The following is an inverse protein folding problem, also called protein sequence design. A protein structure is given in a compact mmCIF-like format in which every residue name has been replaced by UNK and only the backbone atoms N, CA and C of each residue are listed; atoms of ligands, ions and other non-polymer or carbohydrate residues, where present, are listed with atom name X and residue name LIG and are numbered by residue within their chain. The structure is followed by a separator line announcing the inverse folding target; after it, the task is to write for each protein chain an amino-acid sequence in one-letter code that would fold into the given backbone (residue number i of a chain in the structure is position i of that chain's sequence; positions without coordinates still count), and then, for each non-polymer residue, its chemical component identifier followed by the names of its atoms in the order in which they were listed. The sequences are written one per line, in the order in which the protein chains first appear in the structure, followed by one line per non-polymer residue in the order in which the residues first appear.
data_IF_079154548886
#
_entry.id   IF_079154548886
#
_cell.length_a   1.000
_cell.length_b   1.000
_cell.length_c   1.000
_cell.angle_alpha   90.00
_cell.angle_beta   90.00
_cell.angle_gamma   90.00
#
_symmetry.space_group_name_H-M   'P 1'
#
loop_
_entity.id
_entity.type
_entity.pdbx_description
1 polymer ?
#
# COMPACT_ATOMS: atom_id res chain seq x y z
N UNK A 1 14.47 -6.25 29.62
CA UNK A 1 13.69 -5.40 30.51
C UNK A 1 14.59 -4.09 31.05
N UNK A 2 15.59 -4.61 32.09
CA UNK A 2 16.59 -3.12 32.15
C UNK A 2 17.18 -2.70 30.65
N UNK A 3 17.73 -4.11 30.06
CA UNK A 3 17.73 -3.37 28.17
C UNK A 3 16.56 -2.10 27.66
N UNK A 4 15.08 -2.16 27.98
CA UNK A 4 14.51 -0.99 27.30
C UNK A 4 14.48 0.29 28.21
N UNK A 5 15.15 0.36 29.21
CA UNK A 5 15.35 1.30 30.52
C UNK A 5 16.45 2.14 29.79
N UNK A 6 17.56 1.48 29.83
CA UNK A 6 18.95 1.18 29.30
C UNK A 6 19.54 2.15 27.59
N UNK A 7 18.51 1.12 26.93
CA UNK A 7 18.25 1.87 25.53
C UNK A 7 17.66 3.06 25.50
N UNK A 8 16.13 3.41 25.80
CA UNK A 8 15.73 4.05 25.62
C UNK A 8 15.02 4.77 26.74
N UNK A 9 15.47 4.83 27.76
CA UNK A 9 14.81 5.36 28.93
C UNK A 9 13.58 5.08 29.45
N UNK A 10 13.02 3.84 28.78
CA UNK A 10 11.36 3.60 29.55
C UNK A 10 11.64 2.34 29.87
N UNK A 11 10.74 2.53 31.68
CA UNK A 11 10.36 1.63 32.23
C UNK A 11 9.15 0.80 31.74
N UNK A 12 9.61 -0.54 31.61
CA UNK A 12 8.21 -1.23 31.48
C UNK A 12 7.66 -2.08 32.14
N UNK A 13 6.50 -1.80 32.55
CA UNK A 13 6.02 -2.86 33.42
C UNK A 13 5.33 -3.90 33.18
N UNK A 14 5.69 -5.05 33.20
CA UNK A 14 5.61 -6.09 32.36
C UNK A 14 3.96 -6.68 32.78
N UNK A 15 3.20 -6.17 33.90
CA UNK A 15 1.88 -6.63 34.46
C UNK A 15 0.84 -5.99 33.21
N UNK A 16 1.31 -4.83 33.02
CA UNK A 16 0.38 -3.81 32.18
C UNK A 16 0.81 -4.86 30.32
N UNK A 17 1.95 -5.06 30.21
CA UNK A 17 2.14 -6.16 28.45
C UNK A 17 0.99 -6.97 28.16
N UNK A 18 -0.43 -7.19 28.64
CA UNK A 18 -1.53 -7.91 28.25
C UNK A 18 -1.71 -7.77 26.92
N UNK A 19 -1.40 -8.75 26.16
CA UNK A 19 -1.89 -8.95 24.26
C UNK A 19 -3.26 -8.33 24.39
N UNK A 20 -3.37 -7.36 23.92
CA UNK A 20 -4.65 -6.58 23.04
C UNK A 20 -5.06 -6.05 22.22
N UNK A 21 -5.21 -7.21 21.28
CA UNK A 21 -5.36 -6.44 19.56
C UNK A 21 -6.06 -5.33 19.17
N UNK A 22 -7.11 -4.81 20.39
CA UNK A 22 -7.76 -3.09 19.71
C UNK A 22 -7.05 -2.42 20.35
N UNK A 23 -6.36 -2.15 21.39
CA UNK A 23 -5.47 -1.14 22.14
C UNK A 23 -4.16 -1.06 21.20
N UNK A 24 -3.89 -2.45 20.91
CA UNK A 24 -2.62 -2.15 19.92
C UNK A 24 -3.10 -1.75 18.12
N UNK A 25 -3.64 -1.59 17.82
CA UNK A 25 -4.47 -1.25 16.55
C UNK A 25 -4.35 0.41 16.56
N UNK A 26 -5.23 0.90 17.60
CA UNK A 26 -5.58 2.05 18.46
C UNK A 26 -4.12 2.94 18.32
N UNK A 27 -3.41 2.66 19.22
CA UNK A 27 -1.93 2.92 19.73
C UNK A 27 -1.26 3.15 18.37
N UNK A 28 -1.02 2.30 17.14
CA UNK A 28 -0.77 2.07 16.01
C UNK A 28 -1.06 3.14 14.59
N UNK A 29 -3.09 3.11 15.56
CA UNK A 29 -3.13 4.06 14.27
C UNK A 29 -2.76 5.66 14.81
N UNK A 30 -3.06 6.00 15.89
CA UNK A 30 -2.12 7.23 16.70
C UNK A 30 -0.74 7.79 16.13
N UNK A 31 0.43 6.78 15.88
CA UNK A 31 1.73 7.00 16.08
C UNK A 31 1.25 7.33 14.25
N UNK A 32 0.88 6.33 13.67
CA UNK A 32 0.96 6.45 11.65
C UNK A 32 0.37 7.76 11.63
N UNK A 33 -1.15 8.22 12.23
CA UNK A 33 -1.58 8.81 11.80
C UNK A 33 -0.88 10.21 12.08
N UNK A 34 0.06 10.37 13.21
CA UNK A 34 0.93 11.14 13.53
C UNK A 34 1.66 12.13 12.52
N UNK A 35 2.76 11.16 11.85
CA UNK A 35 3.27 11.65 10.53
C UNK A 35 2.20 12.04 9.46
N UNK A 36 1.13 11.26 9.17
CA UNK A 36 0.47 12.42 8.25
C UNK A 36 -0.27 13.58 8.68
N UNK A 37 -0.12 13.68 9.37
CA UNK A 37 -1.28 15.17 10.06
C UNK A 37 0.34 16.28 9.60
N UNK A 38 1.56 15.50 10.12
CA UNK A 38 2.41 16.79 9.68
C UNK A 38 3.23 16.98 8.26
N UNK A 39 1.60 16.05 7.31
CA UNK A 39 1.83 16.36 5.52
C UNK A 39 0.36 16.42 5.32
N UNK A 40 -0.42 17.13 5.85
CA UNK A 40 -1.63 17.63 5.40
C UNK A 40 -1.33 18.65 4.58
N UNK A 41 -2.26 17.94 3.25
CA UNK A 41 -2.25 18.99 2.17
C UNK A 41 -3.21 19.98 2.52
N UNK A 42 -3.44 21.32 2.74
CA UNK A 42 -3.40 22.48 3.45
C UNK A 42 -4.09 22.88 1.93
N UNK A 43 -3.93 22.92 0.47
CA UNK A 43 -4.65 23.58 -0.14
C UNK A 43 -5.58 22.92 -1.66
N UNK A 44 -6.51 23.15 -2.02
CA UNK A 44 -7.62 22.62 -3.23
C UNK A 44 -8.14 21.45 -2.67
N UNK A 45 -8.42 21.39 -1.41
CA UNK A 45 -9.36 20.98 -0.83
C UNK A 45 -10.63 21.60 -0.84
N UNK A 46 -11.24 20.74 -1.53
CA UNK A 46 -12.88 21.22 -1.65
C UNK A 46 -13.66 20.87 -0.32
N UNK A 47 -14.20 22.14 0.53
CA UNK A 47 -15.07 21.99 1.50
C UNK A 47 -16.51 22.12 1.11
N UNK A 48 -17.66 21.87 2.11
CA UNK A 48 -18.96 21.37 1.69
C UNK A 48 -19.40 22.60 2.76
N UNK A 49 -20.29 23.05 2.68
CA UNK A 49 -20.86 23.99 3.62
C UNK A 49 -22.33 23.55 3.58
N UNK A 50 -23.49 22.93 4.25
CA UNK A 50 -24.75 23.17 4.25
C UNK A 50 -25.57 24.16 4.98
N UNK A 51 -26.23 24.67 4.06
CA UNK A 51 -27.10 25.63 4.90
C UNK A 51 -28.62 26.46 4.24
N UNK A 52 -29.36 26.85 5.45
CA UNK A 52 -30.72 27.17 4.46
C UNK A 52 -30.68 28.79 4.78
N UNK A 53 -30.03 29.69 5.08
CA UNK A 53 -30.00 31.02 4.88
C UNK A 53 -29.56 31.60 3.72
N UNK A 54 -30.31 32.08 2.46
CA UNK A 54 -30.03 32.94 1.41
C UNK A 54 -28.67 34.10 1.38
N UNK A 55 -28.30 34.47 2.73
CA UNK A 55 -27.37 35.63 2.92
C UNK A 55 -26.14 35.09 3.19
N UNK A 56 -25.89 33.62 3.23
CA UNK A 56 -24.98 32.77 3.80
C UNK A 56 -24.27 32.77 2.32
N UNK A 57 -24.87 31.85 1.40
CA UNK A 57 -25.47 31.85 0.32
C UNK A 57 -24.53 33.04 -0.99
N UNK A 58 -24.95 34.28 -0.49
CA UNK A 58 -24.76 35.40 -1.38
C UNK A 58 -23.23 35.61 -0.40
N UNK A 59 -22.93 35.75 0.51
CA UNK A 59 -21.85 36.22 1.13
C UNK A 59 -20.54 35.35 1.12
N UNK A 60 -21.27 33.76 0.50
CA UNK A 60 -20.21 32.75 -0.01
C UNK A 60 -19.96 33.00 -1.48
N UNK A 61 -20.76 33.42 -2.10
CA UNK A 61 -20.46 33.68 -4.07
C UNK A 61 -19.82 34.95 -3.98
N UNK A 62 -19.63 35.81 -3.03
CA UNK A 62 -18.99 37.65 -3.51
C UNK A 62 -17.49 37.34 -2.42
N UNK A 63 -17.42 36.07 -1.49
CA UNK A 63 -16.33 36.28 -1.12
C UNK A 63 -14.98 35.73 -2.24
N UNK A 64 -14.28 36.49 -2.15
CA UNK A 64 -12.91 36.62 -3.07
C UNK A 64 -12.00 35.21 -2.91
N UNK A 65 -12.07 34.82 -1.64
CA UNK A 65 -10.76 34.05 -0.46
C UNK A 65 -11.55 32.48 -1.46
N UNK A 66 -12.42 32.28 -1.95
CA UNK A 66 -13.00 31.12 -2.23
C UNK A 66 -13.79 30.96 -3.87
N UNK A 67 -13.94 29.74 -4.16
CA UNK A 67 -14.54 29.64 -5.44
C UNK A 67 -15.39 28.48 -5.63
N UNK A 68 -16.76 28.85 -5.65
CA UNK A 68 -17.17 27.96 -5.47
C UNK A 68 -17.62 27.03 -6.62
N UNK A 69 -17.43 25.35 -6.15
CA UNK A 69 -17.68 24.73 -7.53
C UNK A 69 -18.79 24.05 -8.26
N UNK A 70 -19.56 24.12 -7.06
CA UNK A 70 -21.20 23.42 -7.79
C UNK A 70 -21.94 24.03 -6.21
N UNK A 71 -23.26 24.36 -6.46
CA UNK A 71 -24.42 24.04 -5.53
C UNK A 71 -25.35 23.22 -5.79
N UNK A 72 -25.57 22.21 -4.70
CA UNK A 72 -26.37 20.93 -4.76
C UNK A 72 -27.86 21.78 -3.81
N UNK A 73 -29.19 21.26 -4.06
CA UNK A 73 -30.48 21.48 -3.19
C UNK A 73 -30.74 20.26 -2.96
N UNK A 74 -30.30 20.07 -1.56
CA UNK A 74 -30.49 19.09 -1.02
C UNK A 74 -32.27 19.04 -0.50
N UNK A 75 -33.25 19.78 0.10
CA UNK A 75 -34.21 20.13 0.07
C UNK A 75 -34.93 21.35 -0.53
N UNK A 76 -36.08 22.07 -0.40
CA UNK A 76 -36.70 22.72 -1.10
C UNK A 76 -36.08 24.26 -0.62
N UNK A 77 -35.09 24.05 0.82
CA UNK A 77 -34.96 25.07 2.21
C UNK A 77 -33.25 24.88 1.99
N UNK A 78 -32.81 23.59 1.77
CA UNK A 78 -31.14 23.49 2.05
C UNK A 78 -30.80 23.28 1.26
N UNK A 79 -29.66 23.75 1.11
CA UNK A 79 -28.26 23.96 0.04
C UNK A 79 -27.42 23.24 0.63
N UNK A 80 -26.44 22.81 -0.39
CA UNK A 80 -24.92 21.86 -0.06
C UNK A 80 -23.97 22.81 -1.31
N UNK A 81 -23.16 23.91 -0.42
CA UNK A 81 -22.58 24.64 -1.25
C UNK A 81 -21.28 24.05 -1.09
N UNK A 82 -20.59 23.29 -2.39
CA UNK A 82 -18.81 22.93 -2.82
C UNK A 82 -17.90 23.93 -2.99
N UNK A 83 -17.08 24.31 -2.22
CA UNK A 83 -16.40 25.78 -2.77
C UNK A 83 -14.59 25.09 -2.24
N UNK A 84 -13.75 25.82 -2.73
CA UNK A 84 -12.50 25.48 -2.65
C UNK A 84 -11.96 26.71 -2.41
N UNK A 85 -11.06 26.78 -1.13
CA UNK A 85 -10.26 28.38 -0.79
C UNK A 85 -9.00 28.33 -1.81
N UNK A 86 -9.07 29.61 -2.41
CA UNK A 86 -8.11 30.18 -3.32
C UNK A 86 -6.65 29.77 -2.96
N UNK A 87 -5.53 29.49 -3.54
CA UNK A 87 -4.24 28.55 -2.64
C UNK A 87 -3.57 30.34 -2.10
N UNK A 88 -3.97 31.40 -2.65
CA UNK A 88 -3.17 32.58 -1.92
C UNK A 88 -4.10 32.90 -0.34
N UNK A 89 -4.90 32.52 -0.42
CA UNK A 89 -5.91 32.68 1.03
C UNK A 89 -5.66 31.92 2.01
N UNK A 90 -4.82 30.31 1.93
CA UNK A 90 -4.71 29.31 2.37
C UNK A 90 -3.77 29.15 3.23
N UNK A 91 -4.19 29.04 4.89
CA UNK A 91 -3.58 29.14 5.74
C UNK A 91 -3.09 27.60 6.27
N UNK A 92 -1.71 27.72 6.54
CA UNK A 92 -1.45 26.30 6.79
C UNK A 92 -2.01 25.72 7.68
N UNK A 93 -2.51 24.48 8.15
CA UNK A 93 -2.85 24.14 9.69
C UNK A 93 -1.38 23.83 10.44
N UNK A 94 -1.76 24.54 11.71
CA UNK A 94 -0.72 24.79 12.65
C UNK A 94 0.36 23.73 13.05
N UNK A 95 -0.33 22.41 13.13
CA UNK A 95 0.17 21.18 12.92
C UNK A 95 1.03 20.71 11.77
N UNK A 96 0.66 21.52 11.11
CA UNK A 96 1.38 20.93 9.52
C UNK A 96 3.03 21.61 9.53
N UNK A 97 4.18 20.63 9.15
CA UNK A 97 5.10 20.42 9.00
C UNK A 97 5.71 19.73 8.44
N UNK A 98 5.98 20.18 6.75
CA UNK A 98 6.25 19.35 5.86
C UNK A 98 7.72 18.39 5.64
N UNK A 99 8.23 18.72 6.69
CA UNK A 99 10.09 18.78 7.11
C UNK A 99 10.01 17.68 7.38
N UNK A 100 9.22 17.57 8.60
CA UNK A 100 9.11 16.09 9.74
C UNK A 100 9.14 15.08 8.70
N UNK A 101 7.86 15.23 7.85
CA UNK A 101 7.63 14.38 7.08
C UNK A 101 8.73 14.16 5.85
N UNK A 102 9.08 14.57 5.55
CA UNK A 102 10.25 14.52 4.82
C UNK A 102 11.44 14.03 5.70
N UNK A 103 12.01 14.50 6.52
CA UNK A 103 12.93 13.42 7.39
C UNK A 103 12.41 12.26 7.89
N UNK A 104 11.59 11.73 8.57
CA UNK A 104 10.74 10.85 8.25
C UNK A 104 10.95 9.66 7.35
N UNK A 105 10.28 10.42 6.59
CA UNK A 105 9.91 9.00 5.39
C UNK A 105 11.56 9.12 4.50
N UNK A 106 12.05 10.19 4.38
CA UNK A 106 13.72 9.65 4.09
C UNK A 106 14.35 8.75 5.06
N UNK A 107 14.78 8.73 5.94
CA UNK A 107 15.78 8.16 7.34
C UNK A 107 14.63 7.02 6.95
N UNK A 108 13.29 6.49 7.34
CA UNK A 108 12.53 5.24 7.14
C UNK A 108 13.52 4.60 5.56
N UNK A 109 13.53 5.12 4.48
CA UNK A 109 13.89 4.87 2.72
C UNK A 109 15.06 4.07 3.11
N UNK A 110 16.15 5.18 3.81
CA UNK A 110 17.38 4.47 3.70
C UNK A 110 17.42 3.99 4.77
N UNK A 111 17.02 3.42 5.60
CA UNK A 111 17.24 2.13 6.83
C UNK A 111 16.67 1.24 6.13
N UNK A 112 15.68 0.94 5.43
CA UNK A 112 15.17 -0.11 4.54
C UNK A 112 16.20 -0.41 3.11
N UNK A 113 16.94 0.77 2.56
CA UNK A 113 18.03 0.66 1.49
C UNK A 113 19.19 0.10 2.09
N UNK A 114 19.65 0.54 3.37
CA UNK A 114 20.84 -0.54 4.31
C UNK A 114 20.64 -2.22 4.30
N UNK A 115 19.20 -2.11 5.00
CA UNK A 115 18.83 -3.43 5.06
C UNK A 115 18.74 -4.45 3.78
N UNK A 116 18.58 -3.82 2.09
CA UNK A 116 18.37 -4.06 1.74
C UNK A 116 19.81 -4.50 0.83
N UNK A 117 20.57 -3.59 0.77
CA UNK A 117 22.33 -3.71 0.46
C UNK A 117 22.92 -4.72 1.72
N UNK A 118 22.24 -5.17 2.59
CA UNK A 118 23.31 -5.95 3.96
C UNK A 118 22.79 -7.49 2.99
N UNK A 119 21.44 -7.85 2.63
CA UNK A 119 20.67 -8.67 2.01
C UNK A 119 21.62 -8.84 0.59
N UNK A 120 21.41 -8.28 -0.28
CA UNK A 120 22.20 -8.66 -1.31
C UNK A 120 23.89 -8.81 -1.44
N UNK A 121 24.52 -8.04 -0.30
CA UNK A 121 26.33 -8.27 -0.16
C UNK A 121 26.25 -9.83 0.63
N UNK A 122 25.41 -10.36 1.19
CA UNK A 122 25.75 -11.72 2.05
C UNK A 122 25.70 -12.59 1.03
N UNK A 123 27.14 -12.97 1.17
CA UNK A 123 26.77 -14.89 -0.08
C UNK A 123 25.59 -15.91 0.41
N UNK A 124 24.80 -16.19 -0.43
CA UNK A 124 23.86 -17.41 -0.43
C UNK A 124 22.44 -16.66 -0.17
N UNK A 125 22.90 -15.47 -0.29
CA UNK A 125 21.43 -14.61 0.21
C UNK A 125 20.90 -13.72 -1.39
N UNK A 126 19.33 -13.88 -1.05
CA UNK A 126 18.89 -13.08 -2.51
C UNK A 126 17.49 -12.78 -2.09
N UNK A 127 17.52 -11.30 -2.45
CA UNK A 127 16.54 -10.11 -2.27
C UNK A 127 15.31 -10.60 -3.03
N UNK A 128 13.64 -10.73 -2.75
CA UNK A 128 12.68 -11.31 -3.73
C UNK A 128 11.76 -10.22 -3.24
N UNK A 129 11.78 -9.35 -2.34
CA UNK A 129 10.67 -8.27 -2.23
C UNK A 129 10.65 -7.26 -1.00
N UNK A 130 10.57 -6.07 -1.61
CA UNK A 130 10.64 -5.24 -0.49
C UNK A 130 9.02 -4.09 -0.69
N UNK A 131 8.64 -3.60 1.20
CA UNK A 131 7.50 -2.82 0.45
C UNK A 131 7.37 -2.18 1.66
N UNK A 132 7.63 -0.41 1.98
CA UNK A 132 7.93 0.27 2.80
C UNK A 132 8.70 0.23 4.19
N UNK A 133 8.53 -0.46 4.66
CA UNK A 133 9.22 -1.01 6.45
C UNK A 133 9.64 -2.78 6.45
N UNK A 134 8.99 -3.52 5.24
CA UNK A 134 9.45 -4.79 5.28
C UNK A 134 10.16 -5.46 3.79
N UNK A 135 11.47 -6.48 3.67
CA UNK A 135 11.72 -7.34 2.92
C UNK A 135 11.25 -8.63 3.08
N UNK A 136 11.48 -9.38 2.27
CA UNK A 136 11.52 -10.81 1.62
C UNK A 136 12.32 -11.32 0.88
N UNK A 137 13.53 -12.13 1.43
CA UNK A 137 14.39 -12.83 0.88
C UNK A 137 15.02 -14.03 1.56
N UNK A 138 15.40 -14.70 0.82
CA UNK A 138 15.92 -16.12 0.84
C UNK A 138 17.61 -16.16 1.43
N UNK A 139 17.82 -16.80 1.93
CA UNK A 139 18.98 -17.22 3.27
C UNK A 139 19.54 -18.20 3.37
N UNK A 140 20.49 -18.96 3.66
CA UNK A 140 21.48 -19.91 3.97
C UNK A 140 21.01 -20.59 5.18
N UNK A 141 20.81 -21.91 5.38
CA UNK A 141 19.72 -22.00 6.89
C UNK A 141 21.05 -21.53 7.82
N UNK A 142 20.36 -21.34 9.39
CA UNK A 142 21.28 -20.44 10.03
C UNK A 142 21.83 -19.33 10.01
N UNK A 143 21.85 -18.76 8.56
CA UNK A 143 22.80 -17.68 8.24
C UNK A 143 22.01 -16.84 7.83
N UNK A 144 21.21 -16.23 8.67
CA UNK A 144 20.10 -14.83 8.28
C UNK A 144 21.30 -13.42 8.25
N UNK A 145 21.20 -12.96 7.24
CA UNK A 145 21.95 -11.51 7.18
C UNK A 145 21.32 -10.68 8.09
N UNK A 146 20.20 -10.43 9.09
CA UNK A 146 19.56 -9.12 9.48
C UNK A 146 19.63 -9.44 11.05
N UNK A 147 19.38 -8.41 11.86
CA UNK A 147 20.02 -8.70 12.88
C UNK A 147 18.52 -8.65 13.47
N UNK A 148 17.74 -9.67 14.03
CA UNK A 148 16.00 -9.84 14.91
C UNK A 148 16.15 -9.42 15.62
N UNK A 149 14.95 -8.28 15.87
CA UNK A 149 14.64 -8.03 17.67
C UNK A 149 13.51 -7.45 18.01
N UNK A 150 12.91 -7.73 19.29
CA UNK A 150 11.84 -6.92 19.87
C UNK A 150 11.20 -5.69 19.60
N UNK A 151 13.36 -5.33 20.13
CA UNK A 151 12.77 -3.55 20.17
C UNK A 151 12.32 -2.73 18.67
N UNK A 152 12.13 -1.18 19.23
CA UNK A 152 11.38 -0.20 18.36
C UNK A 152 12.77 0.11 17.18
N UNK A 153 12.45 -0.23 16.23
CA UNK A 153 13.24 -0.38 14.82
C UNK A 153 14.19 -1.37 14.24
N UNK A 154 14.18 -2.63 15.37
CA UNK A 154 14.38 -3.74 14.85
C UNK A 154 13.63 -4.51 13.98
N UNK A 155 14.12 -5.43 13.06
CA UNK A 155 12.96 -6.12 12.52
C UNK A 155 12.71 -7.64 12.82
N UNK A 156 11.89 -7.55 12.51
CA UNK A 156 11.39 -9.55 13.26
C UNK A 156 10.45 -10.05 12.22
N UNK A 157 10.68 -11.45 12.66
CA UNK A 157 10.50 -12.34 11.76
C UNK A 157 8.52 -12.40 12.18
N UNK A 158 8.22 -12.12 10.65
CA UNK A 158 6.62 -12.20 10.53
C UNK A 158 6.04 -13.72 10.72
N UNK A 159 7.01 -14.61 10.32
CA UNK A 159 6.31 -15.57 10.16
C UNK A 159 7.32 -16.71 10.96
N UNK A 160 7.35 -16.67 12.11
CA UNK A 160 8.33 -17.55 12.69
C UNK A 160 8.18 -19.00 13.03
N UNK A 161 6.49 -19.19 13.30
CA UNK A 161 6.31 -20.62 13.48
C UNK A 161 6.25 -21.32 12.00
N UNK A 162 6.56 -20.72 10.72
CA UNK A 162 6.51 -21.16 9.58
C UNK A 162 7.99 -21.43 8.77
N UNK A 163 8.21 -21.71 7.24
CA UNK A 163 8.95 -22.20 6.99
C UNK A 163 8.16 -21.77 5.45
N UNK A 164 8.80 -20.73 4.89
CA UNK A 164 8.48 -20.27 3.56
C UNK A 164 8.79 -21.64 2.13
N UNK A 165 8.21 -21.96 1.81
CA UNK A 165 8.69 -22.69 1.15
C UNK A 165 8.68 -22.52 0.04
N UNK A 166 7.72 -21.20 -0.83
CA UNK A 166 7.77 -21.32 -2.29
C UNK A 166 7.34 -19.47 -1.95
N UNK A 167 7.75 -18.45 -2.70
CA UNK A 167 7.81 -17.23 -3.00
C UNK A 167 7.36 -16.78 -4.42
N UNK A 168 6.07 -16.34 -4.94
CA UNK A 168 5.57 -16.05 -5.89
C UNK A 168 5.37 -14.40 -5.95
N UNK A 169 5.93 -13.49 -6.79
CA UNK A 169 5.38 -12.16 -7.51
C UNK A 169 4.74 -12.10 -8.29
N UNK A 170 3.42 -11.10 -8.50
CA UNK A 170 3.19 -10.57 -9.64
C UNK A 170 3.65 -8.83 -10.18
N UNK A 171 4.83 -8.72 -9.08
CA UNK A 171 4.87 -6.78 -9.13
C UNK A 171 4.54 -6.16 -7.97
N UNK A 172 4.65 -4.97 -8.05
CA UNK A 172 4.57 -4.16 -6.79
C UNK A 172 3.42 -4.47 -6.15
N UNK A 173 3.55 -4.68 -4.97
CA UNK A 173 2.14 -5.01 -3.95
C UNK A 173 1.36 -6.28 -4.48
N UNK A 174 1.81 -7.35 -4.58
CA UNK A 174 0.99 -8.19 -5.09
C UNK A 174 1.92 -9.80 -5.17
N UNK A 175 1.49 -9.73 -4.32
CA UNK A 175 2.66 -11.82 -3.89
C UNK A 175 1.84 -12.95 -2.87
N UNK A 176 2.30 -13.84 -3.26
CA UNK A 176 2.24 -14.81 -2.76
C UNK A 176 2.90 -15.96 -2.19
N UNK A 177 2.93 -16.17 -0.89
CA UNK A 177 3.55 -17.65 -0.08
C UNK A 177 3.15 -18.67 0.40
N UNK A 178 3.71 -19.47 0.20
CA UNK A 178 3.35 -21.17 0.70
C UNK A 178 3.98 -21.30 1.65
N UNK A 179 3.45 -21.80 3.06
CA UNK A 179 4.18 -21.84 4.01
C UNK A 179 4.00 -22.65 4.55
N UNK A 180 4.71 -23.52 5.39
CA UNK A 180 4.81 -24.59 6.21
C UNK A 180 4.95 -24.36 8.01
N UNK A 181 4.69 -25.30 8.96
CA UNK A 181 4.26 -25.00 10.09
C UNK A 181 5.87 -25.97 10.21
N UNK A 182 6.17 -25.02 10.91
CA UNK A 182 7.76 -25.74 11.75
C UNK A 182 7.61 -26.97 12.85
N UNK A 183 6.09 -27.04 13.38
CA UNK A 183 5.99 -27.95 14.42
C UNK A 183 4.94 -29.03 13.65
N UNK A 184 4.54 -29.20 13.02
CA UNK A 184 3.86 -29.86 11.68
C UNK A 184 4.34 -30.19 10.21
N UNK A 185 5.59 -30.77 9.85
CA UNK A 185 6.11 -30.18 8.46
C UNK A 185 5.24 -31.08 7.27
N UNK A 186 4.54 -32.27 7.93
CA UNK A 186 3.59 -33.11 7.23
C UNK A 186 2.28 -32.63 6.85
N UNK A 187 1.90 -31.69 7.57
CA UNK A 187 0.66 -31.10 7.54
C UNK A 187 0.28 -29.97 5.96
N UNK A 188 -0.93 -29.92 5.63
CA UNK A 188 -1.09 -29.42 4.52
C UNK A 188 -0.69 -27.76 4.64
N UNK A 189 0.48 -27.40 3.83
CA UNK A 189 0.93 -25.64 3.58
C UNK A 189 -0.30 -24.71 3.85
N UNK A 190 0.15 -23.88 4.50
CA UNK A 190 -0.93 -22.54 4.55
C UNK A 190 -0.60 -21.58 3.53
N UNK A 191 -1.40 -20.64 2.77
CA UNK A 191 -1.33 -19.85 1.73
C UNK A 191 -1.69 -18.43 2.53
N UNK A 192 -0.81 -17.75 2.09
CA UNK A 192 -0.86 -16.14 1.98
C UNK A 192 -0.78 -15.25 0.49
N UNK A 193 -1.49 -14.85 0.34
CA UNK A 193 -1.88 -14.46 -0.69
C UNK A 193 -2.11 -12.17 -0.55
N UNK A 194 -1.36 -11.56 -1.18
CA UNK A 194 -2.01 -9.86 -1.21
C UNK A 194 -1.78 -9.39 -2.24
N UNK A 195 -2.91 -9.72 -2.67
CA UNK A 195 -3.11 -8.00 -3.97
C UNK A 195 -3.82 -7.04 -3.60
N UNK A 196 -3.09 -5.97 -3.76
CA UNK A 196 -3.87 -4.44 -3.70
C UNK A 196 -4.83 -4.25 -4.40
N UNK A 197 -6.11 -3.83 -4.02
CA UNK A 197 -6.91 -3.17 -4.61
C UNK A 197 -8.20 -4.62 -4.89
N UNK A 198 -7.68 -5.85 -4.22
CA UNK A 198 -8.60 -6.52 -4.16
C UNK A 198 -8.72 -7.18 -2.78
N UNK A 199 -10.29 -7.58 -2.82
CA UNK A 199 -10.59 -7.93 -1.32
C UNK A 199 -10.77 -9.48 -1.27
N UNK A 200 -9.85 -10.19 -0.56
CA UNK A 200 -9.60 -11.76 -0.53
C UNK A 200 -10.60 -12.25 0.38
N UNK A 201 -12.12 -11.95 -0.01
CA UNK A 201 -12.94 -12.62 0.89
C UNK A 201 -12.70 -14.35 0.48
N UNK A 202 -13.83 -14.92 0.98
CA UNK A 202 -13.87 -16.22 0.95
C UNK A 202 -14.29 -16.84 -0.28
N UNK A 203 -15.28 -16.39 -1.01
CA UNK A 203 -15.84 -16.41 -2.10
C UNK A 203 -14.62 -15.97 -2.76
N UNK A 204 -14.19 -14.79 -3.19
CA UNK A 204 -13.09 -14.68 -4.30
C UNK A 204 -12.01 -15.81 -3.88
N UNK A 205 -11.55 -16.08 -3.17
CA UNK A 205 -10.59 -17.41 -2.90
C UNK A 205 -11.36 -18.61 -3.45
N UNK A 206 -12.42 -19.49 -2.88
CA UNK A 206 -12.76 -20.54 -3.53
C UNK A 206 -13.65 -20.60 -4.10
N UNK A 207 -14.36 -19.72 -5.01
CA UNK A 207 -15.48 -19.77 -6.05
C UNK A 207 -14.98 -18.98 -7.08
N UNK A 208 -14.09 -17.63 -7.07
CA UNK A 208 -13.38 -16.62 -8.41
C UNK A 208 -12.45 -17.34 -8.71
N UNK A 209 -11.79 -18.03 -7.38
CA UNK A 209 -10.38 -18.28 -8.28
C UNK A 209 -9.23 -17.68 -8.05
N UNK A 210 -9.20 -16.62 -7.45
CA UNK A 210 -8.00 -15.87 -6.48
C UNK A 210 -7.24 -16.79 -5.66
N UNK A 211 -7.57 -17.89 -5.90
CA UNK A 211 -6.10 -18.64 -5.04
C UNK A 211 -4.62 -18.29 -5.04
N UNK A 212 -3.71 -19.01 -4.20
CA UNK A 212 -1.92 -19.07 -4.41
C UNK A 212 -2.15 -19.71 -5.88
N UNK A 213 -2.79 -21.20 -6.10
CA UNK A 213 -2.11 -21.91 -7.50
C UNK A 213 -2.52 -21.17 -8.51
N UNK A 214 -4.08 -20.41 -8.49
CA UNK A 214 -3.84 -19.77 -9.78
C UNK A 214 -3.23 -18.03 -10.02
N UNK A 215 -3.04 -17.68 -9.18
CA UNK A 215 -2.19 -16.43 -9.01
C UNK A 215 -1.14 -16.64 -9.57
N UNK A 216 -0.13 -17.71 -9.15
CA UNK A 216 1.04 -18.41 -9.46
C UNK A 216 1.02 -18.49 -10.89
N UNK A 217 -0.16 -19.31 -11.26
CA UNK A 217 -0.29 -19.67 -12.81
C UNK A 217 -0.33 -18.51 -13.54
N UNK A 218 -0.90 -17.57 -13.24
CA UNK A 218 -1.09 -16.11 -13.67
C UNK A 218 0.36 -15.52 -13.79
N UNK A 219 0.89 -15.68 -12.92
CA UNK A 219 2.47 -14.82 -13.19
C UNK A 219 3.20 -15.24 -14.16
N UNK A 220 3.02 -17.07 -14.32
CA UNK A 220 4.06 -17.84 -14.90
C UNK A 220 3.77 -17.70 -16.57
N UNK A 221 2.30 -17.51 -16.84
CA UNK A 221 1.66 -16.71 -17.77
C UNK A 221 1.70 -15.45 -18.28
N UNK A 222 2.43 -14.65 -17.71
CA UNK A 222 2.39 -13.22 -17.31
C UNK A 222 3.00 -13.16 -18.91
N UNK A 223 4.39 -13.95 -19.71
CA UNK A 223 4.92 -13.44 -20.63
C UNK A 223 3.68 -14.05 -21.97
N UNK A 224 3.13 -15.10 -21.67
CA UNK A 224 2.48 -15.32 -23.17
C UNK A 224 1.19 -14.68 -23.59
N UNK A 225 1.10 -14.94 -24.46
CA UNK A 225 -0.01 -14.14 -25.60
C UNK A 225 -1.52 -14.14 -25.06
N UNK A 226 -1.29 -15.58 -24.77
CA UNK A 226 -3.20 -16.12 -24.50
C UNK A 226 -3.41 -16.16 -23.01
N UNK A 227 -2.84 -15.74 -22.01
CA UNK A 227 -3.51 -15.36 -20.58
C UNK A 227 -4.81 -14.96 -20.22
N UNK A 228 -5.27 -15.60 -19.65
CA UNK A 228 -6.87 -15.62 -19.28
C UNK A 228 -6.92 -14.94 -18.33
N UNK A 229 -7.23 -13.99 -17.68
CA UNK A 229 -7.36 -13.11 -16.63
C UNK A 229 -8.44 -13.21 -15.98
N UNK A 230 -8.02 -13.53 -14.50
CA UNK A 230 -8.90 -13.46 -13.55
C UNK A 230 -10.17 -12.59 -13.15
N UNK A 231 -10.90 -12.76 -13.32
CA UNK A 231 -12.29 -12.23 -13.48
C UNK A 231 -13.43 -12.47 -11.68
N UNK A 232 -13.02 -10.89 -11.12
CA UNK A 232 -13.28 -10.92 -9.50
C UNK A 232 -14.80 -10.02 -9.60
N UNK A 233 -16.31 -10.31 -9.07
CA UNK A 233 -16.88 -10.05 -9.00
C UNK A 233 -17.29 -9.48 -7.66
N UNK A 234 -17.50 -8.20 -7.29
CA UNK A 234 -18.24 -8.27 -5.70
C UNK A 234 -19.63 -7.52 -6.21
N UNK A 235 -20.52 -8.58 -5.80
CA UNK A 235 -22.24 -8.41 -6.26
C UNK A 235 -22.79 -7.06 -5.22
N UNK A 236 -22.27 -6.87 -3.94
CA UNK A 236 -22.88 -6.33 -2.99
C UNK A 236 -21.85 -4.63 -2.66
N UNK A 237 -21.17 -4.49 -3.53
CA UNK A 237 -20.48 -3.34 -3.76
C UNK A 237 -21.25 -1.99 -3.58
N UNK A 238 -20.62 -1.14 -2.22
CA UNK A 238 -21.60 -0.06 -1.82
C UNK A 238 -20.51 0.81 -2.78
N UNK A 239 -21.55 1.71 -3.72
CA UNK A 239 -20.79 3.18 -4.44
C UNK A 239 -21.67 3.86 -3.66
N UNK A 240 -20.86 5.40 -2.78
CA UNK A 240 -21.31 6.68 -2.66
C UNK A 240 -21.64 7.17 -3.80
N UNK A 241 -22.76 7.98 -3.67
CA UNK A 241 -22.58 9.01 -4.90
C UNK A 241 -22.91 10.56 -4.25
N UNK A 242 -21.95 11.50 -4.26
CA UNK A 242 -21.50 12.57 -3.54
C UNK A 242 -22.73 13.63 -4.05
N UNK A 243 -22.38 13.06 -5.50
CA UNK A 243 -23.56 14.02 -6.36
C UNK A 243 -25.18 14.16 -5.97
N UNK A 244 -25.81 12.86 -5.67
CA UNK A 244 -27.08 12.33 -5.27
C UNK A 244 -27.18 12.17 -4.06
N UNK A 245 -26.29 12.26 -3.03
CA UNK A 245 -26.30 12.39 -1.36
C UNK A 245 -26.84 10.48 -0.98
N UNK A 246 -26.60 9.97 -1.84
CA UNK A 246 -27.10 8.39 -1.95
C UNK A 246 -25.96 7.43 -1.80
N UNK A 247 -25.94 5.93 -1.34
CA UNK A 247 -25.59 5.21 -1.54
C UNK A 247 -26.13 4.50 -2.26
N UNK A 248 -25.72 3.59 -3.63
CA UNK A 248 -25.92 2.95 -4.18
C UNK A 248 -25.30 1.47 -4.03
N UNK A 249 -26.14 0.03 -4.37
CA UNK A 249 -25.39 -1.03 -4.23
C UNK A 249 -25.14 -1.65 -5.75
N UNK A 250 -24.05 -1.54 -6.30
CA UNK A 250 -24.19 -2.14 -7.60
C UNK A 250 -22.78 -3.00 -7.79
N UNK A 251 -23.02 -3.98 -8.61
CA UNK A 251 -21.85 -5.13 -9.17
C UNK A 251 -20.49 -4.11 -9.80
N UNK A 252 -19.43 -4.50 -8.79
CA UNK A 252 -17.91 -3.94 -9.43
C UNK A 252 -17.52 -5.39 -9.34
N UNK A 253 -16.84 -5.45 -10.92
CA UNK A 253 -16.47 -6.16 -12.04
C UNK A 253 -14.49 -5.58 -11.48
N UNK A 254 -13.94 -6.32 -10.67
CA UNK A 254 -12.03 -6.32 -11.32
C UNK A 254 -11.50 -7.37 -11.92
N UNK A 255 -10.69 -6.89 -13.02
CA UNK A 255 -9.66 -8.17 -13.46
C UNK A 255 -8.47 -7.82 -12.65
N UNK A 256 -7.76 -9.16 -12.58
CA UNK A 256 -6.44 -9.32 -11.98
C UNK A 256 -5.37 -9.88 -13.08
N UNK A 257 -4.52 -8.95 -13.35
CA UNK A 257 -3.42 -9.36 -14.21
C UNK A 257 -2.27 -8.75 -13.29
N UNK A 258 -0.66 -9.84 -13.66
CA UNK A 258 0.50 -9.22 -12.98
C UNK A 258 0.82 -8.05 -13.68
N UNK A 259 1.72 -6.98 -12.84
CA UNK A 259 1.72 -6.06 -13.55
C UNK A 259 3.38 -6.03 -12.86
N UNK A 260 4.29 -5.40 -13.64
CA UNK A 260 5.90 -5.08 -13.36
C UNK A 260 5.91 -3.91 -13.94
N UNK A 261 5.71 -2.48 -13.29
CA UNK A 261 5.94 -1.04 -14.24
C UNK A 261 7.23 -0.51 -14.59
N UNK A 262 8.37 -1.65 -13.61
CA UNK A 262 9.48 -0.76 -13.41
C UNK A 262 10.46 -1.63 -14.50
N UNK A 263 10.19 -2.16 -15.68
CA UNK A 263 10.82 -2.74 -16.32
C UNK A 263 10.23 -3.93 -17.35
N UNK A 264 11.20 -4.91 -17.83
CA UNK A 264 10.96 -5.73 -19.18
C UNK A 264 11.16 -7.02 -18.35
N UNK A 265 9.94 -7.92 -17.88
CA UNK A 265 10.04 -9.07 -17.81
C UNK A 265 10.39 -10.27 -19.03
N UNK A 266 11.81 -10.83 -19.01
CA UNK A 266 12.38 -11.48 -19.86
C UNK A 266 11.92 -13.07 -19.48
N UNK A 267 10.79 -13.72 -20.68
CA UNK A 267 10.26 -15.08 -20.62
C UNK A 267 10.80 -16.07 -19.82
N UNK A 268 12.42 -16.11 -20.52
CA UNK A 268 13.27 -17.34 -20.02
C UNK A 268 13.14 -17.44 -18.44
N UNK A 269 13.35 -16.61 -17.88
CA UNK A 269 14.01 -16.95 -16.28
C UNK A 269 12.70 -15.50 -15.63
N UNK A 270 12.37 -15.26 -15.91
CA UNK A 270 11.30 -13.53 -15.10
C UNK A 270 12.24 -12.53 -14.80
N UNK A 271 13.65 -12.85 -14.97
CA UNK A 271 14.32 -11.29 -14.96
C UNK A 271 13.59 -10.11 -14.68
N UNK A 272 13.48 -9.46 -14.61
CA UNK A 272 12.95 -7.76 -14.46
C UNK A 272 14.56 -6.64 -15.36
N UNK A 273 14.44 -6.70 -16.69
CA UNK A 273 15.04 -5.87 -16.69
C UNK A 273 15.26 -4.30 -16.96
N UNK A 274 15.80 -3.56 -17.09
CA UNK A 274 15.61 -2.02 -17.26
C UNK A 274 15.29 -1.45 -18.40
N UNK A 275 14.04 -0.10 -18.48
CA UNK A 275 14.37 -0.27 -19.95
C UNK A 275 15.14 0.67 -20.31
N UNK A 276 15.58 -0.05 -21.34
CA UNK A 276 16.83 0.67 -22.12
C UNK A 276 18.16 -0.78 -22.17
N UNK A 277 17.55 -1.63 -21.48
CA UNK A 277 19.17 -2.83 -21.40
C UNK A 277 18.77 -3.42 -22.87
N UNK A 278 20.10 -3.06 -23.30
CA UNK A 278 20.87 -3.44 -24.59
C UNK A 278 21.14 -5.16 -24.47
N UNK A 279 20.48 -6.16 -25.49
CA UNK A 279 20.72 -7.43 -25.55
C UNK A 279 22.15 -6.65 -25.83
N UNK A 280 23.44 -7.35 -26.12
CA UNK A 280 24.89 -7.53 -26.74
C UNK A 280 24.70 -7.56 -28.59
N UNK A 281 23.47 -6.57 -29.19
CA UNK A 281 23.28 -6.31 -31.04
C UNK A 281 22.87 -4.90 -31.06
N UNK A 282 23.34 -4.32 -30.93
CA UNK A 282 23.69 -2.84 -31.54
C UNK A 282 22.05 -2.09 -31.75
N UNK A 283 22.72 -0.74 -31.79
CA UNK A 283 21.18 -0.07 -31.29
C UNK A 283 20.24 0.59 -32.76
N UNK A 284 18.61 0.30 -32.48
CA UNK A 284 17.80 1.31 -32.58
C UNK A 284 17.37 1.69 -31.69
N UNK A 285 17.79 3.12 -31.93
CA UNK A 285 16.68 4.06 -31.11
C UNK A 285 15.80 4.69 -32.14
N UNK A 286 14.04 3.82 -32.19
CA UNK A 286 13.43 4.06 -32.36
C UNK A 286 12.30 5.03 -31.37
N UNK A 287 12.83 5.75 -30.96
CA UNK A 287 11.51 7.50 -30.28
C UNK A 287 11.05 7.90 -31.55
N UNK A 288 10.14 7.01 -31.82
CA UNK A 288 8.71 7.62 -32.44
C UNK A 288 7.80 7.84 -30.90
N UNK A 289 7.90 8.91 -30.48
CA UNK A 289 6.85 9.69 -29.92
C UNK A 289 5.92 10.58 -30.64
N UNK A 290 4.91 9.95 -30.76
CA UNK A 290 3.74 10.29 -31.48
C UNK A 290 2.83 10.81 -30.46
N UNK A 291 3.08 12.58 -30.55
CA UNK A 291 2.07 13.63 -29.16
C UNK A 291 1.35 14.01 -30.46
N UNK A 292 -0.21 13.34 -30.15
CA UNK A 292 -1.32 13.74 -30.91
C UNK A 292 -1.86 14.64 -30.11
N UNK A 293 -2.31 15.78 -30.72
CA UNK A 293 -3.00 17.10 -29.89
C UNK A 293 -4.54 16.40 -29.97
#
# INVERSE_FOLDING_TARGET
MEECLEMFGIKIEREKMVVNKGKRTQAKLCLNNLWGRFSLRNFGLSQCKITDDPNEFIKMSDDPSITINHVDELTEEILLINYTKKKDWVEEHDSSNVIISLWTTSAARIHLLHAMQHVVRTPGCQLLYTDTDSLIFSHPVNNCPLDLGPHLGQFTDEYPDFNILEYCSGGAKQYGLKLQKKSSPNDEPDYVLKVRGMTLNWDVINNQGLCYENFKKQVFDFTKSDNIPILIKYPNFLRPSIKNGSIITQNLTKIYKPYVGKGIVRPSDFVVLNFGHINDKHPRICCNYSIGK
#
